data_IF_816073863407
#
_entry.id   IF_816073863407
#
_cell.length_a   1.000
_cell.length_b   1.000
_cell.length_c   1.000
_cell.angle_alpha   90.00
_cell.angle_beta   90.00
_cell.angle_gamma   90.00
#
_symmetry.space_group_name_H-M   'P 1'
#
loop_
_entity.id
_entity.type
_entity.pdbx_description
1 polymer ?
#
# COMPACT_ATOMS: atom_id res chain seq x y z
N UNK A 1 6.22 20.06 -61.86
CA UNK A 1 4.84 20.72 -60.78
C UNK A 1 3.35 19.72 -61.18
N UNK A 2 4.01 18.88 -62.51
CA UNK A 2 2.35 18.10 -62.62
C UNK A 2 2.03 17.07 -61.14
N UNK A 3 3.29 16.27 -61.22
CA UNK A 3 2.75 15.17 -60.09
C UNK A 3 2.70 15.34 -58.61
N UNK A 4 2.72 16.65 -58.26
CA UNK A 4 3.15 16.44 -56.37
C UNK A 4 1.16 17.40 -57.15
N UNK A 5 0.50 17.97 -57.42
CA UNK A 5 -0.59 17.85 -57.48
C UNK A 5 -1.78 16.65 -57.35
N UNK A 6 -1.40 15.72 -58.36
CA UNK A 6 -1.97 14.13 -58.02
C UNK A 6 -2.06 13.30 -56.75
N UNK A 7 -0.76 13.56 -56.04
CA UNK A 7 -0.51 12.88 -55.15
C UNK A 7 -1.29 13.92 -53.84
N UNK A 8 -1.35 14.83 -53.79
CA UNK A 8 -2.01 15.65 -53.37
C UNK A 8 -3.94 15.44 -53.19
N UNK A 9 -4.03 15.38 -54.28
CA UNK A 9 -5.72 15.21 -54.54
C UNK A 9 -5.90 13.52 -54.07
N UNK A 10 -5.04 12.58 -54.70
CA UNK A 10 -5.39 11.41 -53.52
C UNK A 10 -5.66 11.31 -52.31
N UNK A 11 -4.96 11.76 -51.66
CA UNK A 11 -4.88 11.88 -50.34
C UNK A 11 -5.46 12.69 -49.51
N UNK A 12 -5.90 13.77 -50.44
CA UNK A 12 -7.45 14.50 -49.70
C UNK A 12 -8.50 13.59 -49.99
N UNK A 13 -8.75 13.12 -51.38
CA UNK A 13 -9.83 12.44 -51.95
C UNK A 13 -9.79 10.95 -50.49
N UNK A 14 -8.87 10.57 -50.61
CA UNK A 14 -9.12 9.54 -49.15
C UNK A 14 -9.54 10.11 -48.01
N UNK A 15 -9.02 11.41 -47.51
CA UNK A 15 -9.75 11.58 -46.44
C UNK A 15 -10.72 12.33 -46.08
N UNK A 16 -11.54 12.63 -47.38
CA UNK A 16 -12.71 12.82 -47.37
C UNK A 16 -13.87 11.91 -47.56
N UNK A 17 -13.46 10.68 -47.86
CA UNK A 17 -14.12 9.42 -48.54
C UNK A 17 -13.66 8.46 -46.93
N UNK A 18 -13.04 8.44 -46.11
CA UNK A 18 -12.70 8.07 -45.00
C UNK A 18 -13.61 8.18 -43.75
N UNK A 19 -14.07 9.53 -43.63
CA UNK A 19 -14.72 10.08 -42.32
C UNK A 19 -16.46 9.67 -42.97
N UNK A 20 -16.87 9.45 -43.99
CA UNK A 20 -18.52 9.59 -44.06
C UNK A 20 -18.95 7.64 -43.76
N UNK A 21 -18.08 6.78 -43.72
CA UNK A 21 -17.97 5.31 -43.79
C UNK A 21 -18.67 5.04 -42.25
N UNK A 22 -17.22 5.79 -41.37
CA UNK A 22 -17.22 5.67 -40.03
C UNK A 22 -18.23 6.14 -39.59
N UNK A 23 -19.08 6.80 -40.00
CA UNK A 23 -20.17 7.79 -39.24
C UNK A 23 -21.53 6.91 -39.67
N UNK A 24 -22.24 5.96 -40.33
CA UNK A 24 -22.94 5.62 -40.74
C UNK A 24 -23.14 3.59 -40.48
N UNK A 25 -22.02 3.05 -40.07
CA UNK A 25 -22.01 1.66 -39.12
C UNK A 25 -21.79 1.96 -37.78
N UNK A 26 -21.77 2.98 -36.93
CA UNK A 26 -21.81 3.57 -35.62
C UNK A 26 -22.95 4.13 -34.95
N UNK A 27 -23.79 4.28 -35.96
CA UNK A 27 -25.63 4.87 -35.93
C UNK A 27 -25.84 3.31 -35.05
N UNK A 28 -25.86 2.17 -36.46
CA UNK A 28 -26.57 0.63 -36.25
C UNK A 28 -26.03 0.20 -34.72
N UNK A 29 -24.59 0.60 -34.85
CA UNK A 29 -24.16 -0.60 -33.92
C UNK A 29 -24.63 -0.29 -32.63
N UNK A 30 -24.77 1.02 -32.28
CA UNK A 30 -25.53 1.82 -30.70
C UNK A 30 -26.81 1.21 -30.97
N UNK A 31 -27.60 0.80 -32.07
CA UNK A 31 -29.23 0.85 -31.75
C UNK A 31 -28.95 -0.44 -31.80
N UNK A 32 -28.36 -1.60 -32.23
CA UNK A 32 -28.01 -3.06 -32.15
C UNK A 32 -27.60 -3.20 -30.74
N UNK A 33 -26.80 -2.40 -30.20
CA UNK A 33 -26.31 -2.74 -28.61
C UNK A 33 -27.49 -2.37 -27.83
N UNK A 34 -28.45 -1.11 -27.84
CA UNK A 34 -29.27 -0.91 -27.40
C UNK A 34 -30.59 -2.03 -27.12
N UNK A 35 -31.05 -2.46 -28.40
CA UNK A 35 -31.75 -3.37 -28.68
C UNK A 35 -31.37 -4.97 -27.86
N UNK A 36 -30.35 -5.38 -28.03
CA UNK A 36 -29.51 -6.12 -27.62
C UNK A 36 -29.65 -5.87 -25.59
N UNK A 37 -30.13 -5.04 -25.02
CA UNK A 37 -30.19 -4.05 -23.82
C UNK A 37 -31.63 -4.44 -23.36
N UNK A 38 -32.56 -4.60 -24.18
CA UNK A 38 -34.03 -4.78 -24.00
C UNK A 38 -34.38 -5.93 -23.22
N UNK A 39 -33.14 -6.84 -23.19
CA UNK A 39 -33.72 -8.08 -22.26
C UNK A 39 -32.88 -8.00 -21.07
N UNK A 40 -32.74 -7.06 -20.33
CA UNK A 40 -31.52 -6.68 -19.15
C UNK A 40 -32.18 -7.71 -17.89
N UNK A 41 -31.04 -8.99 -17.70
CA UNK A 41 -31.31 -10.01 -16.69
C UNK A 41 -30.75 -9.23 -15.38
N UNK A 42 -32.02 -9.65 -14.36
CA UNK A 42 -32.02 -8.96 -12.74
C UNK A 42 -30.76 -9.09 -12.16
N UNK A 43 -29.87 -10.17 -12.66
CA UNK A 43 -28.18 -10.00 -11.99
C UNK A 43 -27.66 -8.92 -12.80
N UNK A 44 -27.97 -8.51 -13.84
CA UNK A 44 -27.22 -7.44 -14.72
C UNK A 44 -27.63 -6.31 -13.94
N UNK A 45 -28.49 -5.75 -13.48
CA UNK A 45 -29.27 -4.59 -13.02
C UNK A 45 -28.80 -4.13 -11.59
N UNK A 46 -27.97 -5.09 -11.28
CA UNK A 46 -27.71 -4.47 -9.99
C UNK A 46 -25.91 -3.50 -10.00
N UNK A 47 -25.65 -3.77 -11.35
CA UNK A 47 -23.91 -3.13 -11.67
C UNK A 47 -24.58 -1.69 -12.28
N UNK A 48 -26.01 -1.34 -12.76
CA UNK A 48 -25.88 -0.07 -13.42
C UNK A 48 -26.35 1.02 -12.40
N UNK A 49 -26.06 2.21 -12.33
CA UNK A 49 -26.20 3.48 -11.52
C UNK A 49 -27.89 3.47 -11.59
N UNK A 50 -28.32 3.63 -10.52
CA UNK A 50 -30.02 3.56 -9.89
C UNK A 50 -30.07 4.60 -8.83
N UNK A 51 -31.16 4.98 -8.90
CA UNK A 51 -31.89 5.83 -7.92
C UNK A 51 -33.38 5.82 -7.73
N UNK A 52 -33.52 6.10 -6.53
CA UNK A 52 -35.31 5.62 -6.46
C UNK A 52 -35.65 7.50 -6.19
N UNK A 53 -36.82 7.73 -6.58
CA UNK A 53 -37.01 9.16 -6.74
C UNK A 53 -38.09 9.41 -5.65
N UNK A 54 -37.87 10.65 -5.05
CA UNK A 54 -38.75 10.75 -3.54
C UNK A 54 -39.51 12.19 -4.18
N UNK A 55 -39.03 12.88 -5.30
CA UNK A 55 -40.12 14.28 -5.41
C UNK A 55 -41.48 14.07 -5.39
N UNK A 56 -42.32 14.10 -5.03
CA UNK A 56 -43.50 13.93 -5.83
C UNK A 56 -44.23 14.61 -6.77
N UNK A 57 -43.92 15.95 -7.20
CA UNK A 57 -44.07 16.15 -8.46
C UNK A 57 -44.23 15.13 -9.88
N UNK A 58 -42.34 14.77 -9.66
CA UNK A 58 -42.23 13.87 -10.45
C UNK A 58 -42.26 12.59 -10.52
N UNK A 59 -42.92 12.11 -9.51
CA UNK A 59 -43.80 10.74 -8.83
C UNK A 59 -44.71 10.63 -9.41
N UNK A 60 -45.76 12.51 -9.80
CA UNK A 60 -47.10 12.21 -10.27
C UNK A 60 -46.74 12.31 -12.02
N UNK A 61 -45.65 12.88 -12.42
CA UNK A 61 -45.61 13.02 -13.80
C UNK A 61 -45.18 11.35 -14.67
N UNK A 62 -44.44 10.99 -14.11
CA UNK A 62 -43.69 9.48 -14.37
C UNK A 62 -45.13 8.26 -14.30
N UNK A 63 -46.08 8.68 -12.95
CA UNK A 63 -47.03 7.69 -13.38
C UNK A 63 -47.97 8.07 -14.40
N UNK A 64 -48.47 9.52 -14.42
CA UNK A 64 -49.16 9.66 -15.73
C UNK A 64 -48.45 8.98 -16.92
N UNK A 65 -47.05 9.44 -17.31
CA UNK A 65 -46.82 8.55 -18.48
C UNK A 65 -47.08 7.00 -18.80
N UNK A 66 -46.69 6.13 -17.47
CA UNK A 66 -46.92 5.15 -17.05
C UNK A 66 -48.78 4.64 -17.79
N UNK A 67 -49.64 5.77 -16.99
CA UNK A 67 -51.31 5.80 -17.46
C UNK A 67 -51.40 6.06 -18.71
N UNK A 68 -50.43 6.51 -19.41
CA UNK A 68 -50.55 6.82 -20.84
C UNK A 68 -50.12 6.06 -21.73
N UNK A 69 -49.32 5.01 -21.40
CA UNK A 69 -48.80 4.28 -21.92
C UNK A 69 -49.49 2.83 -22.26
N UNK A 70 -50.67 2.55 -21.06
CA UNK A 70 -51.54 2.03 -20.83
C UNK A 70 -51.53 0.49 -20.08
N UNK A 71 -50.38 1.02 -18.86
CA UNK A 71 -50.22 0.01 -18.00
C UNK A 71 -51.61 0.25 -17.34
N UNK A 72 -51.36 -0.97 -16.80
CA UNK A 72 -52.30 -1.03 -15.16
C UNK A 72 -52.37 -0.69 -14.21
N UNK A 73 -53.03 0.28 -13.51
CA UNK A 73 -53.53 1.08 -12.05
C UNK A 73 -52.61 0.09 -11.14
N UNK A 74 -53.43 -1.59 -11.12
CA UNK A 74 -52.84 -2.19 -10.07
C UNK A 74 -51.52 -2.52 -9.67
N UNK A 75 -50.76 -2.49 -10.89
CA UNK A 75 -49.17 -2.47 -10.77
C UNK A 75 -48.05 -0.95 -10.63
N UNK A 76 -48.77 -0.24 -10.54
CA UNK A 76 -47.89 1.04 -10.89
C UNK A 76 -48.24 1.22 -8.95
N UNK A 77 -46.65 1.90 -8.46
CA UNK A 77 -46.69 2.43 -6.83
C UNK A 77 -45.87 3.68 -6.83
N UNK A 78 -46.16 4.65 -7.03
CA UNK A 78 -46.12 5.94 -6.50
C UNK A 78 -44.75 6.25 -5.79
N UNK A 79 -44.66 5.48 -4.53
CA UNK A 79 -43.90 5.28 -3.39
C UNK A 79 -42.41 4.25 -3.91
N UNK A 80 -42.58 3.82 -5.02
CA UNK A 80 -41.85 3.31 -5.46
C UNK A 80 -41.20 2.87 -7.44
N UNK A 81 -40.90 4.40 -7.49
CA UNK A 81 -39.96 5.06 -8.74
C UNK A 81 -38.29 4.79 -8.49
N UNK A 82 -37.93 3.75 -9.55
CA UNK A 82 -36.74 3.62 -9.69
C UNK A 82 -35.94 3.95 -11.05
N UNK A 83 -35.36 4.39 -11.35
CA UNK A 83 -34.47 4.76 -12.37
C UNK A 83 -33.22 4.23 -12.23
N UNK A 84 -33.14 3.74 -13.52
CA UNK A 84 -31.93 2.32 -13.99
C UNK A 84 -31.55 3.62 -15.40
N UNK A 85 -29.86 3.95 -15.17
CA UNK A 85 -29.12 4.82 -16.64
C UNK A 85 -27.92 4.26 -16.52
N UNK A 86 -27.03 4.15 -17.64
CA UNK A 86 -25.91 4.28 -17.98
C UNK A 86 -25.18 5.73 -17.63
N UNK A 87 -23.47 5.80 -17.10
CA UNK A 87 -22.93 7.33 -17.62
C UNK A 87 -23.31 7.25 -19.18
N UNK A 88 -23.13 8.87 -19.66
CA UNK A 88 -23.21 8.97 -21.32
C UNK A 88 -22.01 9.05 -21.53
N UNK A 89 -22.02 8.69 -23.01
CA UNK A 89 -20.04 8.64 -23.68
C UNK A 89 -19.92 10.20 -23.53
N UNK A 90 -19.86 11.16 -23.54
CA UNK A 90 -19.47 12.26 -23.10
C UNK A 90 -19.70 12.86 -21.79
N UNK A 91 -18.66 12.95 -20.88
CA UNK A 91 -18.02 13.85 -20.21
C UNK A 91 -18.97 13.28 -18.44
N UNK A 92 -18.20 12.38 -17.70
CA UNK A 92 -18.38 11.85 -16.03
C UNK A 92 -18.54 13.42 -15.45
N UNK A 93 -17.79 13.89 -15.83
CA UNK A 93 -17.59 15.38 -14.83
C UNK A 93 -19.12 16.11 -15.05
N UNK A 94 -19.77 15.71 -15.59
CA UNK A 94 -21.19 16.65 -15.58
C UNK A 94 -22.04 15.71 -14.64
N UNK A 95 -22.25 14.65 -14.74
CA UNK A 95 -23.47 13.55 -14.24
C UNK A 95 -24.34 13.86 -15.22
N UNK A 96 -24.31 13.42 -16.45
CA UNK A 96 -25.17 13.09 -17.40
C UNK A 96 -25.18 11.14 -17.60
N UNK A 97 -26.59 10.97 -17.41
CA UNK A 97 -27.10 9.80 -17.10
C UNK A 97 -27.93 9.64 -18.67
N UNK A 98 -27.77 8.00 -19.63
CA UNK A 98 -28.93 8.09 -20.15
C UNK A 98 -29.66 6.60 -19.29
N UNK A 99 -31.16 6.90 -19.69
CA UNK A 99 -32.07 6.05 -19.09
C UNK A 99 -32.22 5.09 -19.67
N UNK A 100 -31.96 3.81 -19.18
CA UNK A 100 -32.04 2.81 -19.34
C UNK A 100 -33.26 2.08 -19.03
N UNK A 101 -33.88 2.28 -18.08
CA UNK A 101 -35.47 1.78 -17.89
C UNK A 101 -35.65 2.49 -16.67
N UNK A 102 -36.93 2.88 -16.27
CA UNK A 102 -37.79 3.33 -15.19
C UNK A 102 -39.05 2.35 -14.63
N UNK A 103 -38.94 2.32 -13.53
CA UNK A 103 -39.86 1.28 -12.63
C UNK A 103 -40.32 1.72 -12.22
N UNK A 104 -42.35 1.42 -11.84
CA UNK A 104 -43.06 1.93 -11.37
C UNK A 104 -44.01 1.26 -10.56
N UNK A 105 -43.58 0.91 -8.99
CA UNK A 105 -44.30 -0.86 -8.71
C UNK A 105 -43.18 -1.83 -10.00
N UNK A 106 -44.40 -2.73 -9.74
CA UNK A 106 -43.69 -4.02 -10.53
C UNK A 106 -44.08 -3.57 -12.00
N UNK A 107 -44.27 -2.41 -12.88
CA UNK A 107 -44.26 -1.99 -14.03
C UNK A 107 -43.01 -1.29 -14.16
N UNK A 108 -42.79 -1.87 -15.24
CA UNK A 108 -41.05 -0.80 -15.95
C UNK A 108 -41.39 -0.22 -17.38
N UNK A 109 -40.91 0.58 -17.87
CA UNK A 109 -40.64 1.15 -19.03
C UNK A 109 -39.32 1.04 -19.93
N UNK A 110 -38.87 0.15 -21.05
CA UNK A 110 -38.02 0.42 -21.74
C UNK A 110 -37.39 1.28 -22.38
N UNK A 111 -36.41 1.93 -22.81
CA UNK A 111 -35.41 2.84 -23.72
C UNK A 111 -36.63 3.53 -24.71
N UNK A 112 -36.95 1.86 -25.46
CA UNK A 112 -38.41 3.34 -26.72
C UNK A 112 -39.18 3.73 -25.96
N UNK A 113 -39.70 3.27 -25.11
CA UNK A 113 -41.25 3.27 -24.32
C UNK A 113 -41.29 4.80 -23.74
N UNK A 114 -39.75 4.96 -23.00
CA UNK A 114 -39.33 6.43 -22.39
C UNK A 114 -39.30 7.22 -23.50
N UNK A 115 -38.37 7.18 -24.49
CA UNK A 115 -38.48 8.50 -25.65
C UNK A 115 -39.87 8.33 -26.41
N UNK A 116 -40.59 7.37 -26.21
CA UNK A 116 -41.80 7.49 -26.68
C UNK A 116 -43.17 8.64 -25.77
N UNK A 117 -43.21 8.29 -24.25
CA UNK A 117 -44.52 8.69 -23.32
C UNK A 117 -43.69 9.51 -22.25
N UNK A 118 -42.55 9.70 -22.06
CA UNK A 118 -41.68 10.73 -20.99
C UNK A 118 -41.31 11.66 -22.02
N UNK A 119 -41.73 13.35 -21.82
CA UNK A 119 -41.46 14.51 -22.77
C UNK A 119 -40.14 14.81 -22.25
N UNK A 120 -39.50 14.82 -23.16
CA UNK A 120 -37.83 15.19 -23.92
C UNK A 120 -37.02 16.47 -22.29
N UNK A 121 -38.34 17.09 -21.73
CA UNK A 121 -37.97 18.02 -20.54
C UNK A 121 -38.25 17.17 -19.30
N UNK A 122 -39.02 16.15 -18.96
CA UNK A 122 -39.13 15.23 -17.86
C UNK A 122 -37.44 14.06 -17.92
N UNK A 123 -37.47 14.13 -18.90
CA UNK A 123 -36.05 12.74 -19.45
C UNK A 123 -34.72 14.03 -19.05
N UNK A 124 -34.57 14.88 -19.83
CA UNK A 124 -33.46 16.00 -19.33
C UNK A 124 -33.27 16.36 -17.94
N UNK A 125 -34.35 16.56 -17.14
CA UNK A 125 -34.84 16.81 -15.42
C UNK A 125 -34.14 15.58 -15.17
N UNK A 126 -34.33 14.42 -14.87
CA UNK A 126 -34.24 13.13 -14.92
C UNK A 126 -32.64 12.68 -14.96
N UNK A 127 -32.37 13.21 -15.77
CA UNK A 127 -30.57 12.72 -16.14
C UNK A 127 -29.55 13.34 -15.50
N UNK A 128 -30.52 14.98 -15.17
CA UNK A 128 -29.69 16.10 -14.53
C UNK A 128 -28.86 16.75 -15.42
N UNK A 129 -29.12 16.74 -16.77
CA UNK A 129 -28.82 17.90 -17.98
C UNK A 129 -29.73 19.14 -17.52
N UNK A 130 -30.93 19.38 -17.27
CA UNK A 130 -31.97 20.42 -16.71
C UNK A 130 -32.03 20.13 -14.93
N UNK A 131 -31.67 21.76 -14.80
CA UNK A 131 -31.99 21.19 -13.35
C UNK A 131 -33.62 21.65 -12.61
N UNK A 132 -34.09 20.79 -11.91
CA UNK A 132 -35.33 21.02 -11.12
C UNK A 132 -35.94 22.48 -10.46
N UNK A 133 -34.43 22.94 -10.34
CA UNK A 133 -35.13 24.03 -9.59
C UNK A 133 -35.00 25.18 -10.22
N UNK A 134 -34.61 25.24 -11.12
CA UNK A 134 -34.28 26.39 -12.07
C UNK A 134 -32.52 26.77 -12.04
N UNK A 135 -31.86 26.64 -11.02
CA UNK A 135 -30.44 27.01 -10.97
C UNK A 135 -29.31 25.60 -10.83
N UNK A 136 -28.53 25.18 -11.93
CA UNK A 136 -27.48 24.75 -11.99
C UNK A 136 -27.21 23.57 -12.70
N UNK A 137 -26.75 22.33 -12.51
CA UNK A 137 -26.31 21.35 -13.81
C UNK A 137 -26.51 20.13 -12.48
N UNK A 138 -27.20 19.11 -12.74
CA UNK A 138 -26.98 17.96 -12.19
C UNK A 138 -28.67 17.39 -11.59
N UNK A 139 -28.71 16.23 -10.67
CA UNK A 139 -30.26 16.24 -10.33
C UNK A 139 -30.07 16.57 -9.10
N UNK A 140 -31.34 17.88 -9.33
CA UNK A 140 -31.75 18.89 -8.19
C UNK A 140 -32.95 18.86 -7.69
N UNK A 141 -33.27 17.49 -7.52
CA UNK A 141 -34.70 17.13 -7.07
C UNK A 141 -34.46 15.88 -5.85
N UNK A 142 -35.68 15.67 -5.15
CA UNK A 142 -35.72 14.51 -4.33
C UNK A 142 -35.20 13.34 -5.16
N UNK A 143 -34.09 12.53 -4.45
CA UNK A 143 -33.73 10.86 -5.01
C UNK A 143 -32.96 10.65 -3.75
N UNK A 144 -33.33 9.14 -3.76
CA UNK A 144 -32.29 8.18 -3.12
C UNK A 144 -31.36 7.16 -3.80
N UNK A 145 -30.17 7.39 -3.37
CA UNK A 145 -28.92 6.53 -4.44
C UNK A 145 -29.33 5.18 -4.31
N UNK A 146 -29.17 4.53 -5.12
CA UNK A 146 -29.22 2.49 -4.65
C UNK A 146 -27.66 2.30 -5.17
N UNK A 147 -26.81 1.54 -4.42
CA UNK A 147 -25.37 1.62 -4.90
C UNK A 147 -25.29 0.51 -5.71
N UNK A 148 -24.57 0.66 -6.79
CA UNK A 148 -24.40 -0.56 -7.44
C UNK A 148 -23.00 -1.41 -6.24
N UNK A 149 -23.91 -3.14 -7.09
CA UNK A 149 -22.94 -4.03 -6.63
C UNK A 149 -21.95 -3.51 -7.77
N UNK A 150 -20.54 -4.10 -7.22
CA UNK A 150 -19.61 -4.36 -8.07
C UNK A 150 -19.31 -5.44 -8.07
N UNK A 151 -19.21 -6.10 -9.47
CA UNK A 151 -18.39 -7.23 -9.49
C UNK A 151 -17.51 -8.19 -9.25
N UNK A 152 -17.48 -9.28 -8.11
CA UNK A 152 -16.14 -9.69 -7.85
C UNK A 152 -15.15 -9.79 -8.98
N UNK A 153 -14.65 -8.85 -9.84
CA UNK A 153 -13.83 -9.25 -10.94
C UNK A 153 -12.69 -9.85 -10.84
N UNK A 154 -13.17 -11.71 -11.84
CA UNK A 154 -11.78 -12.23 -11.75
C UNK A 154 -10.39 -11.82 -12.29
N UNK A 155 -10.64 -10.91 -13.05
CA UNK A 155 -9.29 -10.62 -13.53
C UNK A 155 -8.99 -9.25 -13.83
N UNK A 156 -9.00 -7.89 -13.16
CA UNK A 156 -8.60 -6.65 -13.19
C UNK A 156 -7.24 -6.92 -11.54
N UNK A 157 -6.28 -6.46 -12.16
CA UNK A 157 -5.28 -6.19 -11.10
C UNK A 157 -5.75 -5.41 -10.08
N UNK A 158 -6.27 -5.38 -8.87
CA UNK A 158 -6.08 -4.41 -8.02
C UNK A 158 -4.89 -3.34 -8.13
N UNK A 159 -4.96 -2.17 -8.42
CA UNK A 159 -3.79 -1.26 -7.21
C UNK A 159 -3.61 -1.46 -6.11
N UNK A 160 -2.33 -2.28 -5.69
CA UNK A 160 -2.07 -2.62 -4.37
C UNK A 160 -0.96 -1.43 -4.08
N UNK A 161 -0.34 -0.60 -2.92
CA UNK A 161 0.87 -0.38 -2.78
C UNK A 161 1.65 -1.61 -2.33
N UNK A 162 1.08 -2.86 -1.28
CA UNK A 162 2.32 -3.78 -0.86
C UNK A 162 0.95 -4.91 -0.75
N UNK A 163 1.90 -6.20 -1.42
CA UNK A 163 1.39 -7.40 -1.81
C UNK A 163 1.38 -7.81 -0.48
N UNK A 164 2.15 -7.54 0.53
CA UNK A 164 2.04 -8.31 1.63
C UNK A 164 1.02 -7.58 2.72
N UNK A 165 0.67 -6.16 2.40
CA UNK A 165 -0.41 -5.72 3.26
C UNK A 165 -1.66 -5.41 2.12
N UNK A 166 -2.30 -6.14 1.84
CA UNK A 166 -3.33 -5.44 0.78
C UNK A 166 -4.46 -4.69 1.69
N UNK A 167 -4.30 -3.62 0.38
CA UNK A 167 -5.48 -2.60 1.17
C UNK A 167 -7.10 -2.99 0.86
N UNK A 168 -7.36 -3.63 -0.21
CA UNK A 168 -8.79 -3.94 -1.26
C UNK A 168 -9.00 -4.78 -0.28
N UNK A 169 -8.74 -5.86 1.02
CA UNK A 169 -9.17 -7.36 1.10
C UNK A 169 -9.80 -6.56 2.66
N UNK A 170 -10.98 -7.43 2.96
CA UNK A 170 -11.74 -7.16 4.65
C UNK A 170 -10.38 -7.21 5.46
N UNK A 171 -9.88 -8.96 5.54
CA UNK A 171 -8.81 -9.01 6.20
C UNK A 171 -7.91 -9.61 5.23
N UNK A 172 -6.57 -9.74 6.27
CA UNK A 172 -5.52 -9.74 5.75
C UNK A 172 -4.48 -10.34 6.83
N UNK A 173 -3.61 -11.39 6.51
CA UNK A 173 -2.82 -12.23 7.41
C UNK A 173 -1.73 -12.76 6.53
N UNK A 174 -0.63 -12.12 6.62
CA UNK A 174 0.83 -12.02 5.83
C UNK A 174 1.87 -13.21 7.01
N UNK A 175 2.45 -13.77 6.98
CA UNK A 175 3.21 -14.56 7.96
C UNK A 175 4.31 -14.70 7.52
N UNK A 176 5.72 -14.66 7.44
CA UNK A 176 7.12 -15.17 7.21
C UNK A 176 7.73 -14.91 8.43
N UNK A 177 9.00 -15.40 7.99
CA UNK A 177 10.23 -15.36 8.93
C UNK A 177 10.80 -13.82 9.64
N UNK A 178 10.74 -12.94 8.69
CA UNK A 178 10.48 -11.75 8.29
C UNK A 178 9.34 -10.57 9.23
N UNK A 179 8.37 -10.88 8.66
CA UNK A 179 7.48 -10.20 9.22
C UNK A 179 6.16 -10.80 9.30
N UNK A 180 5.24 -10.57 10.34
CA UNK A 180 3.80 -10.61 10.65
C UNK A 180 3.03 -9.87 10.56
N UNK A 181 1.69 -9.91 9.67
CA UNK A 181 1.18 -8.26 9.56
C UNK A 181 -0.24 -9.42 9.60
N UNK A 182 -1.06 -8.42 10.09
CA UNK A 182 -2.66 -8.70 10.81
C UNK A 182 -3.60 -7.40 10.36
N UNK A 183 -4.19 -7.10 8.97
CA UNK A 183 -5.61 -6.22 9.13
C UNK A 183 -6.31 -6.61 9.74
N UNK A 184 -7.00 -5.33 10.58
CA UNK A 184 -8.16 -5.22 11.00
C UNK A 184 -9.21 -4.79 10.65
N UNK A 185 -10.06 -5.65 9.94
CA UNK A 185 -11.16 -5.85 9.03
C UNK A 185 -10.98 -4.66 8.33
N UNK A 186 -12.16 -3.51 8.08
CA UNK A 186 -12.23 -2.96 7.17
C UNK A 186 -11.59 -1.25 7.30
N UNK A 187 -11.11 -1.56 8.47
CA UNK A 187 -10.80 -0.23 8.89
C UNK A 187 -9.53 0.39 8.52
N UNK A 188 -8.53 -0.52 7.74
CA UNK A 188 -7.29 -0.13 7.22
C UNK A 188 -6.21 0.03 8.26
N UNK A 189 -6.54 -0.63 9.57
CA UNK A 189 -5.42 -0.82 10.50
C UNK A 189 -4.23 -1.43 10.37
N UNK A 190 -3.11 -1.66 10.73
CA UNK A 190 -2.44 -2.85 10.71
C UNK A 190 -1.66 -3.34 11.95
N UNK A 191 -1.56 -4.33 12.49
CA UNK A 191 -0.78 -4.75 14.03
C UNK A 191 0.35 -5.83 12.54
N UNK A 192 1.55 -5.16 12.55
CA UNK A 192 3.01 -5.65 12.55
C UNK A 192 3.70 -5.99 13.51
N UNK A 193 4.17 -7.15 13.50
CA UNK A 193 5.44 -7.99 14.07
C UNK A 193 6.31 -7.62 13.14
N UNK A 194 7.75 -7.44 13.27
CA UNK A 194 9.09 -7.46 12.52
C UNK A 194 10.29 -8.31 13.33
N UNK A 195 10.93 -8.71 12.60
CA UNK A 195 12.48 -9.45 13.38
C UNK A 195 13.79 -8.44 11.83
N UNK A 196 14.26 -7.90 12.62
CA UNK A 196 15.20 -6.51 11.97
C UNK A 196 15.08 -5.38 12.41
N UNK A 197 15.50 -4.53 11.27
CA UNK A 197 15.53 -3.22 11.19
C UNK A 197 15.90 -2.50 9.42
N UNK A 198 15.00 -3.25 9.08
CA UNK A 198 15.32 -3.41 7.21
C UNK A 198 15.44 -1.87 7.12
N UNK A 199 14.75 -0.56 7.42
CA UNK A 199 14.84 0.78 6.90
C UNK A 199 16.13 1.27 7.19
N UNK A 200 17.30 1.05 8.11
CA UNK A 200 18.54 0.93 7.94
C UNK A 200 19.28 -0.18 7.51
N UNK A 201 19.04 -0.88 6.80
CA UNK A 201 19.74 -1.64 6.23
C UNK A 201 20.38 -2.88 7.39
N UNK A 202 20.03 -3.10 8.31
CA UNK A 202 20.06 -4.41 9.22
C UNK A 202 18.98 -4.83 9.30
N UNK A 203 19.30 -6.14 8.12
CA UNK A 203 18.14 -7.10 8.06
C UNK A 203 17.66 -8.08 9.19
N UNK A 204 16.73 -9.41 9.36
CA UNK A 204 16.35 -9.93 9.58
C UNK A 204 17.80 -10.86 10.55
N UNK A 205 17.35 -10.91 11.77
CA UNK A 205 18.27 -11.53 12.93
C UNK A 205 19.79 -10.87 12.81
N UNK A 206 20.05 -10.09 12.12
CA UNK A 206 21.04 -9.31 12.11
C UNK A 206 21.04 -8.13 13.31
N UNK A 207 20.24 -7.33 13.53
CA UNK A 207 20.16 -5.92 14.67
C UNK A 207 20.04 -6.57 15.93
N UNK A 208 19.37 -7.98 16.59
CA UNK A 208 18.98 -8.36 17.27
C UNK A 208 18.09 -8.10 18.13
N UNK A 209 17.02 -7.14 17.48
CA UNK A 209 15.72 -6.69 17.81
C UNK A 209 14.73 -7.12 17.36
N UNK A 210 12.91 -7.36 17.52
CA UNK A 210 12.36 -7.58 17.03
C UNK A 210 11.02 -6.01 17.42
N UNK A 211 10.02 -6.17 16.44
CA UNK A 211 9.17 -4.81 16.70
C UNK A 211 7.60 -5.52 16.61
N UNK A 212 6.72 -4.76 17.38
CA UNK A 212 5.52 -4.69 17.25
C UNK A 212 5.08 -3.25 17.01
N UNK A 213 4.27 -2.96 16.02
CA UNK A 213 4.26 -1.66 15.47
C UNK A 213 2.19 -1.55 15.08
N UNK A 214 1.41 -0.49 15.50
CA UNK A 214 0.42 -0.55 15.08
C UNK A 214 0.20 0.68 13.84
N UNK A 215 0.19 0.10 13.01
CA UNK A 215 -1.07 1.51 11.75
C UNK A 215 -2.02 1.88 12.00
N UNK A 216 -2.06 3.02 12.18
CA UNK A 216 -3.63 3.78 11.63
C UNK A 216 -3.34 4.63 10.60
N UNK A 217 -4.56 4.87 9.88
CA UNK A 217 -5.25 5.63 9.05
C UNK A 217 -5.71 6.84 9.10
N UNK A 218 -4.84 8.16 9.32
CA UNK A 218 -5.60 9.39 9.40
C UNK A 218 -6.48 9.97 8.79
N UNK A 219 -5.89 10.21 7.34
CA UNK A 219 -6.97 10.98 6.27
C UNK A 219 -7.04 10.04 4.77
N UNK A 220 -8.22 9.46 4.94
CA UNK A 220 -8.66 8.90 3.64
C UNK A 220 -8.18 9.78 2.36
N UNK A 221 -8.31 9.38 0.75
CA UNK A 221 -8.00 9.67 0.02
C UNK A 221 -9.20 9.98 -0.49
N UNK A 222 -9.92 10.68 -1.03
CA UNK A 222 -11.21 10.78 -1.60
C UNK A 222 -11.30 11.14 -3.54
N UNK A 223 -9.86 11.19 -3.86
CA UNK A 223 -9.63 11.35 -5.33
C UNK A 223 -10.25 10.28 -5.69
N UNK A 224 -11.27 9.42 -6.94
CA UNK A 224 -11.83 8.21 -7.17
C UNK A 224 -10.68 7.48 -8.13
N UNK A 225 -9.74 8.86 -8.66
CA UNK A 225 -8.99 8.06 -9.70
C UNK A 225 -7.52 7.39 -8.60
N UNK A 226 -7.05 8.03 -7.53
CA UNK A 226 -6.09 7.37 -7.19
C UNK A 226 -6.93 6.53 -5.65
N UNK A 227 -8.04 6.97 -5.34
CA UNK A 227 -8.12 6.03 -3.86
C UNK A 227 -8.12 4.55 -4.04
N UNK A 228 -8.39 4.16 -5.29
CA UNK A 228 -8.32 2.67 -5.16
C UNK A 228 -7.03 2.18 -5.44
N UNK A 229 -5.85 2.77 -5.44
CA UNK A 229 -4.36 2.50 -5.26
C UNK A 229 -4.21 2.80 -3.39
N UNK A 230 -4.43 3.96 -3.37
CA UNK A 230 -4.27 4.91 -2.72
C UNK A 230 -5.42 5.58 -1.62
N UNK A 231 -5.62 4.22 -0.76
CA UNK A 231 -7.05 4.98 0.24
C UNK A 231 -6.96 5.64 1.38
N UNK A 232 -5.68 5.67 1.96
CA UNK A 232 -5.14 6.48 2.41
C UNK A 232 -3.97 7.58 2.24
N UNK A 233 -4.58 8.68 2.48
CA UNK A 233 -3.04 9.97 2.66
C UNK A 233 -2.47 9.39 3.65
N UNK A 234 -3.17 9.64 4.31
CA UNK A 234 -2.01 9.55 5.85
C UNK A 234 -1.99 8.19 6.68
N UNK A 235 -0.85 7.55 6.83
CA UNK A 235 -0.96 6.35 7.84
C UNK A 235 0.23 6.93 9.01
N UNK A 236 -0.11 7.42 9.97
CA UNK A 236 0.64 7.10 11.28
C UNK A 236 0.74 5.69 12.18
N UNK A 237 1.90 5.27 12.33
CA UNK A 237 2.25 4.20 13.11
C UNK A 237 3.14 4.09 14.32
N UNK A 238 2.76 3.29 15.80
CA UNK A 238 3.52 3.57 16.68
C UNK A 238 3.72 2.09 17.19
N UNK A 239 4.61 1.99 17.92
CA UNK A 239 5.05 0.56 18.65
C UNK A 239 6.18 0.51 19.38
N UNK A 240 6.69 -0.64 20.03
CA UNK A 240 7.79 -0.89 20.49
C UNK A 240 8.63 -2.06 20.77
N UNK A 241 9.87 -1.76 20.49
CA UNK A 241 10.53 -2.15 19.76
C UNK A 241 11.41 -3.08 21.60
N UNK A 242 11.83 -4.79 21.22
CA UNK A 242 11.94 -5.47 22.27
C UNK A 242 13.60 -6.21 21.70
N UNK A 243 14.57 -5.96 22.75
CA UNK A 243 15.53 -7.01 22.25
C UNK A 243 15.28 -8.78 22.39
N UNK A 244 15.92 -9.19 21.21
CA UNK A 244 15.89 -10.68 20.89
C UNK A 244 17.00 -11.07 21.46
N UNK A 245 16.94 -12.16 21.86
CA UNK A 245 18.22 -13.01 22.55
C UNK A 245 18.55 -14.12 21.61
N UNK A 246 17.63 -14.58 21.00
CA UNK A 246 17.77 -15.89 20.24
C UNK A 246 18.97 -15.74 18.89
N UNK A 247 19.79 -16.52 19.17
CA UNK A 247 20.64 -16.42 17.23
C UNK A 247 22.32 -15.84 18.38
N UNK A 248 22.24 -16.03 20.03
CA UNK A 248 24.00 -15.77 20.56
C UNK A 248 24.64 -16.68 20.82
N UNK A 249 23.71 -17.82 21.23
CA UNK A 249 23.78 -19.72 21.41
C UNK A 249 23.15 -20.36 20.73
N UNK A 250 23.81 -20.49 19.14
CA UNK A 250 23.19 -21.66 18.67
C UNK A 250 22.45 -22.80 19.12
N UNK A 251 23.19 -23.35 20.31
CA UNK A 251 22.75 -24.24 20.84
C UNK A 251 21.85 -24.75 21.61
N UNK A 252 20.80 -23.65 21.55
CA UNK A 252 19.63 -23.51 21.95
C UNK A 252 18.45 -23.18 21.03
N UNK A 253 18.49 -22.89 20.06
CA UNK A 253 17.86 -22.24 19.37
C UNK A 253 17.28 -22.83 17.85
N UNK A 254 15.54 -22.79 17.57
CA UNK A 254 15.59 -23.15 16.06
C UNK A 254 16.28 -22.88 15.06
N UNK A 255 16.58 -21.86 14.80
CA UNK A 255 18.12 -21.26 14.06
C UNK A 255 19.19 -21.84 13.96
N UNK A 256 19.58 -22.63 14.48
CA UNK A 256 21.13 -22.74 14.24
C UNK A 256 21.56 -23.04 13.21
N UNK A 257 21.35 -23.27 11.98
CA UNK A 257 21.80 -22.87 10.79
C UNK A 257 21.81 -21.22 10.13
N UNK A 258 21.33 -20.58 10.97
CA UNK A 258 21.52 -19.04 10.75
C UNK A 258 22.98 -18.38 11.58
N UNK A 259 23.65 -17.66 10.75
CA UNK A 259 25.32 -17.14 11.44
C UNK A 259 24.94 -16.52 12.79
N UNK A 260 25.55 -16.90 13.78
CA UNK A 260 25.03 -16.16 15.23
C UNK A 260 25.52 -14.85 14.88
N UNK A 261 24.89 -13.86 15.72
CA UNK A 261 24.78 -12.48 15.37
C UNK A 261 24.87 -11.89 16.89
N UNK A 262 26.24 -10.70 16.47
CA UNK A 262 27.01 -10.19 17.05
C UNK A 262 26.08 -8.59 18.00
N UNK A 263 25.16 -7.94 16.81
CA UNK A 263 24.69 -6.80 17.17
C UNK A 263 23.80 -6.78 18.21
N UNK A 264 23.31 -6.14 18.93
CA UNK A 264 22.74 -6.24 20.34
C UNK A 264 21.36 -5.43 19.73
N UNK A 265 19.91 -5.27 20.11
CA UNK A 265 19.12 -4.17 20.03
C UNK A 265 19.31 -3.42 21.45
N UNK A 266 18.48 -1.99 21.69
CA UNK A 266 18.97 -1.29 22.82
C UNK A 266 18.35 -2.41 24.49
N UNK A 267 19.30 -1.43 25.25
CA UNK A 267 19.26 -2.28 26.37
C UNK A 267 17.92 -2.86 26.70
N UNK A 268 17.22 -1.66 27.18
CA UNK A 268 15.91 -1.57 27.69
C UNK A 268 14.50 -1.34 26.26
N UNK A 269 15.18 -1.82 25.28
CA UNK A 269 13.84 -1.88 24.51
C UNK A 269 13.88 -0.23 24.05
N UNK A 270 12.67 -0.33 22.64
CA UNK A 270 12.76 0.66 22.00
C UNK A 270 11.40 1.32 21.94
N UNK A 271 10.87 2.58 21.85
CA UNK A 271 10.39 3.45 20.65
C UNK A 271 10.19 3.74 19.73
N UNK A 272 8.74 3.25 19.33
CA UNK A 272 8.79 3.19 17.27
C UNK A 272 7.70 4.07 17.07
N UNK A 273 7.64 5.13 16.75
CA UNK A 273 7.24 5.99 15.82
C UNK A 273 7.50 6.50 14.22
N UNK A 274 6.53 6.67 13.13
CA UNK A 274 6.74 6.94 11.93
C UNK A 274 5.47 7.69 11.56
N UNK A 275 5.49 8.08 10.16
CA UNK A 275 4.02 8.77 9.37
C UNK A 275 4.50 8.59 7.85
N UNK A 276 3.66 7.97 6.82
CA UNK A 276 3.65 8.21 5.87
C UNK A 276 2.81 8.83 5.27
N UNK A 277 2.80 9.71 4.63
CA UNK A 277 2.29 10.87 3.91
C UNK A 277 2.34 11.12 2.25
N UNK A 278 1.37 10.76 1.71
CA UNK A 278 0.84 11.22 0.11
C UNK A 278 0.55 12.67 0.11
N UNK A 279 0.75 13.52 -0.92
CA UNK A 279 0.36 14.31 -0.91
C UNK A 279 -1.32 14.73 -1.57
N UNK A 280 -1.88 15.74 -1.23
CA UNK A 280 -3.32 15.63 -0.81
C UNK A 280 -3.50 16.02 -3.19
N UNK A 281 -2.95 16.78 -3.35
CA UNK A 281 -2.65 17.20 -4.95
C UNK A 281 -2.63 16.01 -6.00
N UNK A 282 -1.16 15.17 -5.46
CA UNK A 282 -0.53 14.41 -5.69
C UNK A 282 -0.23 13.28 -5.51
N UNK A 283 -1.13 12.23 -4.83
CA UNK A 283 -1.18 11.14 -3.74
C UNK A 283 -0.12 9.87 -4.40
N UNK A 284 -0.10 9.93 -6.17
CA UNK A 284 1.79 9.47 -6.17
C UNK A 284 2.68 9.87 -5.45
N UNK A 285 3.11 10.89 -5.15
CA UNK A 285 4.42 11.37 -4.43
C UNK A 285 3.97 11.84 -2.80
N UNK A 286 4.91 11.53 -1.96
CA UNK A 286 4.94 11.60 -0.13
C UNK A 286 5.91 11.66 -0.06
N UNK A 287 6.17 11.44 1.54
CA UNK A 287 7.51 11.42 2.34
C UNK A 287 7.21 10.49 3.30
N UNK A 288 7.90 9.73 3.88
CA UNK A 288 8.27 8.67 4.74
C UNK A 288 8.93 9.06 6.10
N UNK A 289 8.53 8.99 7.51
CA UNK A 289 9.54 9.55 8.49
C UNK A 289 9.16 8.02 9.52
N UNK A 290 10.54 7.78 9.71
CA UNK A 290 10.66 6.81 10.92
C UNK A 290 11.69 6.40 12.14
N UNK A 291 11.43 6.55 13.34
CA UNK A 291 12.23 7.16 14.25
C UNK A 291 11.95 5.77 14.96
N UNK A 292 13.35 5.31 15.72
CA UNK A 292 13.62 4.53 16.50
C UNK A 292 14.50 5.13 18.00
N UNK A 293 13.77 5.04 18.88
CA UNK A 293 14.43 5.54 19.67
C UNK A 293 14.48 4.58 21.49
N UNK A 294 15.73 4.33 21.66
CA UNK A 294 16.04 3.51 23.19
C UNK A 294 15.17 4.03 24.32
N UNK A 295 13.90 3.55 25.03
CA UNK A 295 13.73 4.03 26.20
C UNK A 295 14.40 4.11 26.95
N UNK A 296 15.92 4.28 27.22
CA UNK A 296 17.00 4.35 28.39
C UNK A 296 17.75 4.41 27.56
N UNK A 297 19.44 5.56 27.97
CA UNK A 297 20.35 5.47 27.43
C UNK A 297 21.16 3.89 27.97
N UNK A 298 22.16 4.07 28.19
CA UNK A 298 23.17 3.37 27.77
C UNK A 298 23.92 3.49 29.26
N UNK A 299 24.13 2.57 30.11
CA UNK A 299 24.54 2.81 31.46
C UNK A 299 25.08 1.50 31.99
N UNK A 300 25.73 1.59 32.94
CA UNK A 300 26.40 0.26 33.73
C UNK A 300 25.60 -0.56 34.03
N UNK A 301 25.53 -1.95 32.97
CA UNK A 301 24.10 -2.67 33.50
C UNK A 301 25.14 -4.07 33.78
N UNK A 302 24.38 -4.66 34.87
CA UNK A 302 24.72 -6.07 34.90
C UNK A 302 23.69 -6.86 34.33
N UNK A 303 24.63 -8.09 33.88
CA UNK A 303 24.10 -8.78 32.76
C UNK A 303 24.07 -10.49 32.42
N UNK A 304 23.13 -10.97 31.89
CA UNK A 304 23.99 -12.35 31.63
C UNK A 304 24.54 -13.08 30.46
N UNK A 305 25.40 -12.93 30.34
CA UNK A 305 26.82 -12.93 29.05
C UNK A 305 25.99 -13.80 28.56
N UNK A 306 25.45 -14.76 28.29
CA UNK A 306 24.67 -15.62 26.93
C UNK A 306 23.83 -15.25 26.42
N UNK A 307 23.26 -14.36 27.27
CA UNK A 307 21.82 -13.21 26.21
C UNK A 307 22.60 -12.31 24.87
N UNK A 308 24.16 -11.67 25.21
CA UNK A 308 24.57 -10.77 24.54
C UNK A 308 25.60 -11.24 23.71
N UNK A 309 25.49 -11.06 22.42
CA UNK A 309 26.06 -10.67 21.70
C UNK A 309 27.62 -10.35 21.76
N UNK A 310 28.45 -10.73 21.70
CA UNK A 310 30.04 -10.17 21.45
C UNK A 310 30.83 -10.46 20.51
N UNK A 311 32.31 -9.44 20.41
CA UNK A 311 33.31 -10.03 19.65
C UNK A 311 34.41 -9.39 20.48
N UNK A 312 35.32 -10.12 19.85
CA UNK A 312 37.20 -10.21 20.48
C UNK A 312 37.26 -8.61 20.74
N UNK A 313 37.79 -8.56 21.56
CA UNK A 313 39.24 -7.00 21.67
C UNK A 313 39.95 -6.69 20.49
N UNK A 314 40.43 -5.54 19.93
CA UNK A 314 41.21 -5.06 19.20
C UNK A 314 42.63 -5.25 19.63
N UNK A 315 43.45 -6.34 19.10
CA UNK A 315 45.04 -5.89 20.10
C UNK A 315 45.76 -4.58 19.60
N UNK A 316 45.78 -4.00 18.91
CA UNK A 316 46.09 -2.41 18.45
C UNK A 316 45.53 -1.43 19.13
N UNK A 317 44.74 -1.56 20.23
CA UNK A 317 43.01 -0.84 20.57
C UNK A 317 43.82 -1.04 22.37
N UNK A 318 44.60 0.02 23.23
CA UNK A 318 44.53 -0.17 24.35
C UNK A 318 43.12 0.79 25.07
N UNK A 319 42.28 -0.65 26.07
CA UNK A 319 41.04 -0.52 26.59
C UNK A 319 41.55 -0.31 27.84
N UNK A 320 41.07 1.22 28.23
CA UNK A 320 41.40 1.40 29.81
C UNK A 320 40.02 1.88 30.68
N UNK A 321 39.79 0.91 31.33
CA UNK A 321 38.88 1.00 32.53
C UNK A 321 38.82 2.04 34.01
N UNK A 322 38.43 3.63 33.87
CA UNK A 322 38.75 3.99 34.74
C UNK A 322 38.75 3.53 36.04
N UNK A 323 38.01 1.99 36.25
CA UNK A 323 37.24 1.68 37.11
C UNK A 323 39.03 0.71 37.57
N UNK A 324 39.88 0.51 36.92
CA UNK A 324 40.56 -0.81 36.97
C UNK A 324 40.53 -2.20 36.45
N UNK A 325 39.06 -2.01 36.23
CA UNK A 325 37.91 -3.84 35.68
C UNK A 325 38.85 -3.65 34.46
N UNK A 326 39.35 -4.91 34.02
CA UNK A 326 40.18 -5.88 32.74
C UNK A 326 38.58 -6.25 32.33
N UNK A 327 38.70 -5.49 31.15
CA UNK A 327 37.55 -5.62 29.82
C UNK A 327 38.02 -6.74 29.20
N UNK A 328 37.06 -7.69 28.76
CA UNK A 328 37.03 -9.13 28.40
C UNK A 328 36.68 -9.28 26.88
N UNK A 329 35.76 -7.97 26.63
CA UNK A 329 35.27 -8.34 25.03
C UNK A 329 34.52 -6.45 24.86
N UNK A 330 34.16 -6.89 23.63
CA UNK A 330 32.93 -5.50 23.37
C UNK A 330 31.86 -6.07 22.99
N UNK A 331 30.92 -5.50 23.74
CA UNK A 331 29.40 -5.59 23.31
C UNK A 331 28.63 -4.47 22.25
N UNK A 332 28.45 -4.64 21.38
CA UNK A 332 27.76 -3.49 20.32
C UNK A 332 25.99 -3.49 20.53
N UNK A 333 26.06 -2.22 20.98
CA UNK A 333 24.45 -1.89 21.35
C UNK A 333 23.64 -1.12 19.96
N UNK A 334 22.85 -1.49 19.59
CA UNK A 334 21.76 -0.42 18.63
C UNK A 334 21.24 0.71 19.62
N UNK A 335 21.34 1.96 18.90
CA UNK A 335 21.12 3.09 19.55
C UNK A 335 19.72 3.71 18.85
N UNK A 336 19.73 5.05 18.69
CA UNK A 336 18.63 5.42 18.36
C UNK A 336 19.23 5.52 16.54
N UNK A 337 18.08 4.88 15.87
CA UNK A 337 17.98 4.84 14.58
C UNK A 337 16.75 5.47 13.63
N UNK A 338 16.72 5.71 12.62
CA UNK A 338 15.31 6.58 12.01
C UNK A 338 15.78 6.52 10.11
N UNK A 339 15.03 6.89 9.59
CA UNK A 339 14.52 7.36 8.07
C UNK A 339 13.81 8.23 8.17
N UNK A 340 14.31 9.27 7.01
CA UNK A 340 13.53 10.39 6.40
C UNK A 340 13.63 10.10 4.79
N UNK A 341 12.48 9.49 3.92
CA UNK A 341 12.37 9.96 2.55
C UNK A 341 11.34 10.19 1.99
N UNK A 342 11.84 10.58 0.67
CA UNK A 342 10.76 11.37 -0.12
C UNK A 342 10.00 10.10 -1.35
N UNK A 343 9.22 9.63 -1.37
CA UNK A 343 8.95 8.58 -2.65
C UNK A 343 7.96 8.96 -3.29
N UNK A 344 8.08 8.21 -4.59
CA UNK A 344 7.53 8.43 -5.38
C UNK A 344 6.63 7.31 -6.27
N UNK A 345 5.12 6.61 -6.02
CA UNK A 345 4.98 5.64 -6.78
C UNK A 345 4.41 5.66 -8.85
N UNK A 346 5.19 5.22 -9.30
CA UNK A 346 4.76 4.98 -10.95
C UNK A 346 4.02 3.69 -10.82
N UNK A 347 2.90 3.63 -11.37
CA UNK A 347 2.15 2.84 -12.35
C UNK A 347 2.45 3.04 -13.81
N UNK A 348 3.33 2.03 -14.47
CA UNK A 348 3.37 1.74 -15.86
C UNK A 348 2.59 1.98 -16.93
N UNK A 349 0.90 1.55 -16.47
CA UNK A 349 -0.16 1.91 -17.19
C UNK A 349 -1.25 1.81 -16.08
N UNK A 350 -1.72 3.27 -16.11
CA UNK A 350 -2.86 3.78 -15.13
C UNK A 350 -3.93 2.96 -15.81
N UNK A 351 -4.97 1.99 -16.76
CA UNK A 351 -5.43 2.21 -17.14
C UNK A 351 -5.82 0.64 -16.45
N UNK A 352 -4.03 -0.09 -16.91
CA UNK A 352 -4.02 -1.35 -16.18
C UNK A 352 -3.23 -1.70 -14.97
N UNK A 353 -3.34 -1.44 -14.04
CA UNK A 353 -2.27 -1.05 -13.18
C UNK A 353 -0.87 -2.78 -12.27
N UNK A 354 -1.03 -2.86 -13.07
CA UNK A 354 -0.01 -4.74 -12.99
C UNK A 354 1.09 -4.22 -12.57
N UNK A 355 1.95 -2.95 -13.07
CA UNK A 355 3.41 -3.34 -13.43
C UNK A 355 3.51 -1.53 -12.44
N UNK A 356 4.06 -1.82 -11.38
CA UNK A 356 4.49 -0.91 -10.30
C UNK A 356 5.59 -0.49 -9.87
N UNK A 357 6.18 0.89 -9.94
CA UNK A 357 7.76 0.98 -8.97
C UNK A 357 7.52 1.74 -8.59
N UNK A 358 8.29 1.95 -7.52
CA UNK A 358 8.06 2.57 -6.30
C UNK A 358 10.22 3.41 -5.97
N UNK A 359 10.24 4.60 -6.05
CA UNK A 359 11.34 5.15 -5.54
C UNK A 359 11.31 5.75 -4.46
N UNK A 360 12.61 5.71 -3.71
CA UNK A 360 12.54 6.39 -2.16
C UNK A 360 13.71 6.77 -2.64
N UNK A 361 13.95 8.00 -1.63
CA UNK A 361 15.50 8.75 -1.88
C UNK A 361 14.96 9.75 -0.52
N UNK A 362 16.35 9.42 0.47
CA UNK A 362 16.18 10.56 1.80
C UNK A 362 17.21 10.58 2.39
N UNK A 363 17.62 10.54 3.92
CA UNK A 363 18.25 10.32 4.35
C UNK A 363 17.93 9.22 5.84
N UNK A 364 18.89 7.84 6.02
CA UNK A 364 18.80 7.30 7.12
C UNK A 364 19.84 7.63 8.11
N UNK A 365 19.76 7.50 9.48
CA UNK A 365 20.68 7.37 10.65
C UNK A 365 20.20 6.33 11.76
N UNK A 366 21.79 6.27 11.91
CA UNK A 366 21.95 4.60 13.35
C UNK A 366 23.03 4.97 13.81
N UNK A 367 22.76 4.36 14.86
CA UNK A 367 23.81 4.78 15.29
C UNK A 367 23.80 3.47 16.48
N UNK A 368 25.31 2.86 16.53
CA UNK A 368 25.53 1.57 17.17
C UNK A 368 26.99 1.98 18.26
N UNK A 369 26.77 1.70 19.61
CA UNK A 369 27.76 1.96 20.85
C UNK A 369 28.11 0.66 21.38
N UNK A 370 29.78 0.57 21.34
CA UNK A 370 30.37 -0.27 21.77
C UNK A 370 30.59 -0.06 23.35
N UNK A 371 30.39 -1.26 24.23
CA UNK A 371 30.51 -1.55 25.48
C UNK A 371 31.47 -2.45 25.87
N UNK A 372 31.97 -2.04 26.90
CA UNK A 372 33.39 -3.00 27.06
C UNK A 372 32.51 -4.11 28.65
N UNK A 373 32.51 -5.48 28.27
CA UNK A 373 32.08 -6.58 29.38
C UNK A 373 33.58 -6.88 30.11
N UNK A 374 32.96 -6.84 31.31
CA UNK A 374 33.58 -7.10 32.44
C UNK A 374 33.31 -7.63 33.56
N UNK A 375 33.80 -8.71 34.44
CA UNK A 375 33.81 -9.36 35.57
C UNK A 375 33.95 -8.68 37.02
N UNK A 376 32.82 -8.18 37.88
CA UNK A 376 32.77 -7.65 39.28
C UNK A 376 33.56 -9.02 40.16
N UNK A 377 34.79 -9.19 40.75
CA UNK A 377 35.35 -10.06 41.41
C UNK A 377 35.84 -11.83 40.56
N UNK A 378 36.74 -11.38 39.96
CA UNK A 378 36.83 -12.83 39.15
C UNK A 378 37.08 -14.53 40.15
N UNK A 379 37.70 -13.95 41.49
CA UNK A 379 37.59 -15.32 42.07
C UNK A 379 35.95 -15.47 43.61
N UNK A 380 35.09 -15.21 42.64
CA UNK A 380 34.30 -16.00 43.48
C UNK A 380 33.29 -16.39 42.57
N UNK A 381 32.16 -17.86 43.14
CA UNK A 381 31.15 -18.01 42.62
C UNK A 381 30.12 -17.86 41.79
N UNK A 382 30.31 -16.16 42.23
CA UNK A 382 28.90 -15.30 42.18
C UNK A 382 29.35 -14.64 41.35
N UNK A 383 29.85 -14.86 39.87
CA UNK A 383 30.91 -13.74 39.76
C UNK A 383 29.68 -13.07 38.37
N UNK A 384 29.43 -11.53 38.57
CA UNK A 384 28.32 -11.24 37.90
C UNK A 384 28.99 -10.05 36.84
N UNK A 385 28.91 -10.58 35.27
CA UNK A 385 28.98 -9.89 33.67
C UNK A 385 28.18 -8.48 33.90
N UNK A 386 29.05 -7.48 33.68
CA UNK A 386 28.93 -6.21 34.03
C UNK A 386 29.55 -5.80 32.23
N UNK A 387 28.10 -4.85 31.42
CA UNK A 387 28.26 -3.89 30.40
C UNK A 387 28.67 -2.53 30.97
N UNK A 388 29.74 -1.94 30.83
CA UNK A 388 29.30 -0.65 30.28
C UNK A 388 30.03 0.08 29.00
N UNK A 389 30.01 1.78 28.76
CA UNK A 389 30.80 2.64 28.42
C UNK A 389 31.05 4.15 28.78
N UNK A 390 30.89 3.81 30.52
CA UNK A 390 31.10 4.61 31.32
C UNK A 390 33.03 4.55 31.15
N UNK A 391 33.54 5.43 31.49
CA UNK A 391 35.31 5.88 31.92
C UNK A 391 36.02 4.53 31.23
N UNK A 392 35.89 4.03 29.90
CA UNK A 392 36.13 3.18 29.03
C UNK A 392 36.52 4.19 27.88
N UNK A 393 38.32 3.66 28.25
CA UNK A 393 38.87 4.55 26.59
C UNK A 393 38.85 3.10 25.67
N UNK A 394 38.89 3.94 24.29
CA UNK A 394 39.32 2.75 23.35
C UNK A 394 37.87 2.25 22.56
N UNK A 395 36.45 2.21 23.42
CA UNK A 395 35.21 2.21 22.65
C UNK A 395 34.98 3.11 22.08
N UNK A 396 34.78 2.65 20.59
CA UNK A 396 33.91 3.12 19.52
C UNK A 396 32.15 3.10 19.50
N UNK A 397 31.84 4.56 19.20
CA UNK A 397 30.41 4.76 18.80
C UNK A 397 30.40 5.00 17.09
N UNK A 398 29.57 4.49 16.71
CA UNK A 398 29.58 4.22 14.93
C UNK A 398 28.68 4.57 15.05
N UNK A 399 28.54 5.87 13.79
CA UNK A 399 27.33 6.68 13.61
C UNK A 399 27.29 7.28 12.48
N UNK A 400 26.77 8.21 11.42
CA UNK A 400 27.09 8.42 9.76
C UNK A 400 28.01 9.57 10.15
N UNK A 401 28.91 9.47 9.64
CA UNK A 401 30.17 10.08 9.44
C UNK A 401 30.50 10.55 7.87
N UNK A 402 29.96 9.93 6.83
CA UNK A 402 30.47 9.70 5.54
C UNK A 402 29.23 10.13 5.01
N UNK A 403 28.78 10.78 3.25
CA UNK A 403 27.68 11.14 2.72
C UNK A 403 26.95 9.78 2.31
N UNK A 404 27.51 8.78 1.96
CA UNK A 404 27.21 7.70 1.66
C UNK A 404 26.47 7.02 3.11
N UNK A 405 26.93 7.25 4.38
CA UNK A 405 26.19 6.53 5.65
C UNK A 405 24.97 7.26 5.78
N UNK A 406 24.80 8.33 5.16
CA UNK A 406 23.37 9.40 5.35
C UNK A 406 22.39 8.85 4.56
N UNK A 407 22.72 8.22 3.45
CA UNK A 407 22.12 7.76 1.88
C UNK A 407 21.34 6.70 2.72
N UNK A 408 19.63 7.46 2.04
CA UNK A 408 18.75 6.20 2.05
C UNK A 408 18.49 6.38 -0.24
N UNK A 409 18.43 5.42 -0.24
CA UNK A 409 17.79 5.10 -1.73
C UNK A 409 17.22 3.94 -1.70
N UNK A 410 15.59 3.71 -2.32
CA UNK A 410 15.11 2.39 -2.49
C UNK A 410 14.52 2.23 -3.66
N UNK A 411 14.68 1.39 -4.79
CA UNK A 411 13.63 1.38 -5.97
C UNK A 411 13.45 -0.29 -5.77
N UNK A 412 11.52 -0.34 -5.94
CA UNK A 412 11.20 -1.40 -5.35
C UNK A 412 9.98 -1.58 -7.01
N UNK A 413 10.06 -2.70 -7.42
CA UNK A 413 9.19 -3.20 -8.73
C UNK A 413 8.10 -3.91 -8.26
N UNK A 414 7.06 -4.14 -8.20
CA UNK A 414 6.24 -4.92 -8.35
C UNK A 414 5.21 -5.16 -9.18
N UNK A 415 5.07 -6.58 -9.52
CA UNK A 415 3.91 -6.73 -10.55
C UNK A 415 2.72 -7.58 -9.90
N UNK A 416 1.33 -7.19 -9.93
CA UNK A 416 0.46 -7.54 -9.71
C UNK A 416 -0.56 -8.02 -10.15
N UNK A 417 -0.50 -8.34 -11.62
CA UNK A 417 -1.31 -9.87 -12.21
C UNK A 417 -1.56 -10.89 -11.48
N UNK A 418 -1.57 -11.96 -11.97
CA UNK A 418 -2.23 -13.12 -11.40
C UNK A 418 -1.40 -13.71 -10.68
N UNK A 419 0.22 -13.99 -11.04
CA UNK A 419 1.18 -14.36 -10.56
C UNK A 419 2.06 -12.95 -9.61
N UNK A 420 1.58 -12.37 -8.77
CA UNK A 420 2.17 -11.33 -8.25
C UNK A 420 4.29 -11.77 -7.43
N UNK A 421 4.72 -10.93 -7.93
CA UNK A 421 5.67 -10.94 -7.82
C UNK A 421 6.47 -9.41 -7.65
N UNK A 422 7.82 -9.87 -6.85
CA UNK A 422 8.63 -8.39 -6.54
C UNK A 422 9.79 -7.94 -5.88
N UNK A 423 10.89 -7.67 -6.40
CA UNK A 423 11.66 -7.16 -6.26
C UNK A 423 12.13 -5.85 -5.82
N UNK A 424 13.42 -5.63 -4.92
CA UNK A 424 13.27 -4.11 -4.26
C UNK A 424 15.27 -4.17 -3.95
N UNK A 425 15.56 -2.93 -4.28
CA UNK A 425 17.00 -2.81 -4.16
C UNK A 425 16.85 -1.93 -2.74
N UNK A 426 17.57 -1.82 -1.99
CA UNK A 426 17.94 -0.62 -0.84
C UNK A 426 19.25 -0.65 -0.83
N UNK A 427 19.59 0.94 -0.62
CA UNK A 427 20.90 1.71 -0.05
C UNK A 427 20.66 2.09 1.30
N UNK A 428 21.05 1.67 2.32
CA UNK A 428 20.96 2.69 3.38
C UNK A 428 21.90 2.29 4.37
N UNK A 429 22.95 3.10 5.41
CA UNK A 429 23.44 3.39 6.37
C UNK A 429 24.77 2.37 5.72
N UNK A 430 24.96 2.29 4.60
CA UNK A 430 26.42 1.74 3.63
C UNK A 430 25.97 0.51 3.45
N UNK A 431 24.64 0.08 3.83
CA UNK A 431 24.48 -1.45 3.12
C UNK A 431 23.43 -1.41 1.96
N UNK A 432 24.02 -2.57 1.46
CA UNK A 432 23.30 -3.00 0.16
C UNK A 432 22.16 -4.19 0.60
N UNK A 433 20.64 -3.68 0.59
CA UNK A 433 19.87 -4.67 0.69
C UNK A 433 18.97 -4.99 -0.66
N UNK A 434 18.97 -6.21 -1.12
CA UNK A 434 18.45 -6.71 -2.00
C UNK A 434 16.89 -7.58 -1.05
N UNK A 435 15.73 -7.31 -2.02
CA UNK A 435 14.54 -7.90 -1.31
C UNK A 435 14.22 -8.73 -2.62
N UNK A 436 13.74 -9.72 -2.64
CA UNK A 436 12.48 -10.59 -3.85
C UNK A 436 11.94 -11.80 -3.26
N UNK A 437 10.51 -11.27 -3.59
CA UNK A 437 9.29 -12.62 -3.28
C UNK A 437 8.35 -13.05 -4.86
N UNK A 438 8.24 -14.45 -4.76
CA UNK A 438 8.02 -14.88 -6.20
C UNK A 438 6.75 -16.06 -5.13
N UNK A 439 5.96 -15.84 -6.21
CA UNK A 439 4.72 -16.69 -5.98
C UNK A 439 5.28 -18.42 -5.81
N UNK A 440 5.27 -19.02 -4.97
CA UNK A 440 5.29 -20.64 -5.79
C UNK A 440 4.05 -21.20 -5.64
N UNK A 441 2.85 -21.15 -5.09
CA UNK A 441 1.51 -22.45 -5.30
C UNK A 441 0.27 -21.33 -4.67
N UNK A 442 -0.43 -20.99 -5.88
CA UNK A 442 -1.52 -19.51 -6.51
C UNK A 442 -1.22 -18.43 -5.26
N UNK A 443 -2.46 -18.16 -5.29
CA UNK A 443 -2.10 -16.26 -4.52
C UNK A 443 -2.03 -16.33 -2.98
N UNK A 444 -1.51 -17.45 -2.24
CA UNK A 444 -1.45 -17.56 -1.03
C UNK A 444 -0.48 -18.29 -0.25
N UNK A 445 0.75 -18.98 -0.72
CA UNK A 445 2.25 -19.22 -0.82
C UNK A 445 2.96 -18.31 -1.90
N UNK A 446 4.09 -18.11 -1.12
CA UNK A 446 5.37 -17.25 -1.54
C UNK A 446 6.76 -17.85 -1.09
N UNK A 447 8.19 -17.69 -1.60
CA UNK A 447 9.00 -17.55 -1.35
C UNK A 447 9.32 -15.96 -0.86
N UNK A 448 9.70 -15.52 -0.29
CA UNK A 448 10.95 -14.37 0.36
C UNK A 448 11.95 -15.03 0.64
N UNK A 449 12.94 -13.93 -0.40
CA UNK A 449 14.38 -13.73 0.08
C UNK A 449 15.39 -12.43 0.17
N UNK A 450 16.01 -12.27 1.08
CA UNK A 450 16.69 -11.46 1.45
C UNK A 450 18.55 -11.52 1.29
N UNK A 451 19.24 -10.28 0.85
CA UNK A 451 20.40 -10.49 0.71
C UNK A 451 21.06 -9.23 1.47
N UNK A 452 21.53 -9.01 1.97
CA UNK A 452 22.43 -7.72 2.31
C UNK A 452 24.20 -8.32 2.66
N UNK A 453 24.73 -6.90 2.18
CA UNK A 453 25.60 -6.82 2.29
C UNK A 453 25.84 -5.20 2.85
N UNK A 454 27.53 -4.86 3.64
CA UNK A 454 27.80 -3.90 3.86
C UNK A 454 28.80 -3.13 2.25
N UNK A 455 28.50 -1.89 2.14
CA UNK A 455 29.41 -1.75 0.88
C UNK A 455 30.88 -1.34 1.07
N UNK A 456 30.93 -1.03 2.29
CA UNK A 456 32.38 -1.00 3.31
C UNK A 456 33.01 -2.12 3.87
N UNK A 457 33.67 -2.19 4.44
CA UNK A 457 34.40 -2.96 5.37
C UNK A 457 33.68 -3.39 6.21
N UNK A 458 33.31 -4.38 6.23
CA UNK A 458 32.15 -4.76 7.66
C UNK A 458 32.47 -4.43 9.15
N UNK A 459 31.78 -3.72 9.71
CA UNK A 459 32.25 -3.92 10.78
C UNK A 459 31.96 -4.73 12.09
N UNK A 460 32.74 -5.11 12.79
CA UNK A 460 33.14 -6.41 13.57
C UNK A 460 31.77 -6.97 14.11
N UNK A 461 30.75 -6.19 14.08
CA UNK A 461 29.29 -6.48 14.16
C UNK A 461 28.68 -6.77 13.29
N UNK A 462 29.08 -6.90 12.43
CA UNK A 462 27.95 -6.95 11.06
C UNK A 462 28.51 -8.16 9.81
N UNK A 463 27.74 -8.91 9.45
CA UNK A 463 27.68 -10.45 8.83
C UNK A 463 28.23 -9.45 6.86
N UNK A 464 29.61 -9.68 6.67
CA UNK A 464 29.59 -9.10 5.86
C UNK A 464 28.22 -9.77 4.49
N UNK A 465 27.74 -10.76 4.47
CA UNK A 465 26.87 -11.41 3.41
C UNK A 465 26.23 -11.82 4.36
N UNK A 466 25.07 -11.64 4.07
CA UNK A 466 23.94 -12.46 5.06
C UNK A 466 22.27 -12.79 3.83
N UNK A 467 22.25 -13.85 3.48
CA UNK A 467 21.48 -14.38 2.60
C UNK A 467 20.28 -15.40 3.40
N UNK A 468 19.11 -14.79 3.55
CA UNK A 468 17.76 -15.88 3.97
C UNK A 468 16.46 -15.79 3.25
N UNK A 469 16.10 -17.11 2.96
CA UNK A 469 15.39 -17.57 2.35
C UNK A 469 13.66 -17.73 3.46
N UNK A 470 12.61 -17.32 3.29
CA UNK A 470 11.71 -17.27 4.18
C UNK A 470 10.62 -18.10 3.15
N UNK A 471 10.03 -19.13 3.19
CA UNK A 471 8.17 -19.28 2.99
C UNK A 471 7.63 -17.67 3.16
N UNK A 472 6.59 -17.76 2.41
CA UNK A 472 4.97 -16.45 3.65
C UNK A 472 4.24 -17.27 3.09
N UNK A 473 3.16 -17.24 3.84
CA UNK A 473 2.12 -17.67 4.29
C UNK A 473 1.02 -16.50 3.54
N UNK A 474 0.50 -15.84 2.91
CA UNK A 474 -0.40 -15.15 2.87
C UNK A 474 -2.40 -15.53 2.91
N UNK A 475 -3.28 -14.97 3.47
CA UNK A 475 -4.20 -15.33 3.66
C UNK A 475 -4.94 -14.10 3.45
N UNK A 476 -6.41 -14.18 2.86
CA UNK A 476 -7.10 -12.87 2.54
C UNK A 476 -8.17 -13.47 2.54
N UNK A 477 -9.13 -12.27 3.37
CA UNK A 477 -10.88 -12.58 3.45
C UNK A 477 -11.77 -11.26 2.78
#
# INVERSE_FOLDING_TARGET
MKKINLILMIAITFYLCGTNLIAQEYTEKEQGMLDALTTLDQDIVKYFPRWKICEPDLQIHIQSAFLGAGFDRNLLNLSNIEVLAAPGAFDVQYGHFQILLISCGDAFMKTHQIEQYISSALKKKLTGEISYSGTGTGRTYCYKEIPVEVPVSTYQADAILDYLRPTDVYQAFSLSLFEQNVKIGNTGFWLTSRLGNDKIGYQFWSSGEGSIELQRPLYLNKDINTSRAIPYLMNAYLGGGYRVTSGVDPSNSFFTWVKERTLNGAISGSLIAGLDFHLPIYPQAGFSVDVRLPVEDIRTTGIEQHKWGSYALDPEVDYISAYGHEITSIVPVSKASGHFGLFYNWWLDSRNPENYLRFDLGVSYSEVAEMGLYYTDKDTPNQVAHISNENIEGLKTYKPSEPLDWLYAKIEYRNQATFPFGASVQLSNNNLLGRVWIPLLGDWLYVEMKYTTPIREARPYEIKNFFMISPVLRLTI
#
